data_IF_777382215255
#
_entry.id   IF_777382215255
#
_cell.length_a   1.000
_cell.length_b   1.000
_cell.length_c   1.000
_cell.angle_alpha   90.00
_cell.angle_beta   90.00
_cell.angle_gamma   90.00
#
_symmetry.space_group_name_H-M   'P 1'
#
loop_
_entity.id
_entity.type
_entity.pdbx_description
1 polymer ?
#
# COMPACT_ATOMS: atom_id res chain seq x y z
N UNK A 1 6.30 -40.09 -5.11
CA UNK A 1 5.83 -39.63 -4.25
C UNK A 1 6.62 -39.35 -3.04
N UNK A 2 7.31 -38.66 -3.25
CA UNK A 2 8.19 -37.90 -1.84
C UNK A 2 6.78 -36.79 -0.90
N UNK A 3 6.40 -36.90 0.24
CA UNK A 3 5.60 -36.27 0.87
C UNK A 3 6.82 -35.37 1.49
N UNK A 4 6.82 -34.33 1.53
CA UNK A 4 7.06 -32.84 1.79
C UNK A 4 6.42 -32.41 3.05
N UNK A 5 7.06 -33.02 4.50
CA UNK A 5 6.45 -32.23 5.90
C UNK A 5 7.09 -31.43 5.88
N UNK A 6 5.98 -30.10 6.49
CA UNK A 6 6.35 -28.75 7.29
C UNK A 6 7.61 -28.96 8.77
N UNK A 7 7.82 -28.10 8.60
CA UNK A 7 8.93 -28.58 10.24
C UNK A 7 7.24 -28.75 11.60
N UNK A 8 6.26 -28.66 11.70
CA UNK A 8 5.49 -29.21 12.14
C UNK A 8 5.09 -30.63 12.20
N UNK A 9 4.77 -30.85 10.97
CA UNK A 9 4.38 -32.51 10.79
C UNK A 9 2.98 -32.32 9.73
N UNK A 10 2.67 -31.21 9.88
CA UNK A 10 1.08 -31.01 8.89
C UNK A 10 1.36 -31.29 7.13
N UNK A 11 0.64 -31.72 6.96
CA UNK A 11 0.47 -32.41 5.53
C UNK A 11 -0.23 -31.21 4.85
N UNK A 12 0.81 -30.54 4.24
CA UNK A 12 0.50 -29.45 2.80
C UNK A 12 -0.41 -30.21 1.80
N UNK A 13 -1.34 -29.58 2.04
CA UNK A 13 -2.34 -29.93 0.78
C UNK A 13 -2.30 -29.99 -0.49
N UNK A 14 -1.75 -31.28 -1.27
CA UNK A 14 -1.61 -31.30 -2.38
C UNK A 14 -2.21 -30.77 -3.70
N UNK A 15 -3.11 -30.23 -3.32
CA UNK A 15 -3.51 -29.34 -4.83
C UNK A 15 -2.90 -27.97 -4.57
N UNK A 16 -2.45 -27.08 -3.65
CA UNK A 16 -1.78 -25.84 -3.61
C UNK A 16 -0.38 -26.11 -4.16
N UNK A 17 0.56 -27.14 -3.83
CA UNK A 17 2.08 -27.60 -4.31
C UNK A 17 1.69 -27.93 -5.84
N UNK A 18 0.84 -28.48 -5.95
CA UNK A 18 0.33 -28.96 -7.75
C UNK A 18 0.17 -27.99 -8.30
N UNK A 19 -0.47 -26.58 -8.22
CA UNK A 19 -0.94 -25.29 -8.77
C UNK A 19 0.18 -24.76 -8.84
N UNK A 20 1.14 -24.65 -7.32
CA UNK A 20 2.39 -23.14 -7.54
C UNK A 20 3.08 -24.29 -8.56
N UNK A 21 3.75 -25.45 -8.34
CA UNK A 21 4.68 -26.00 -9.27
C UNK A 21 4.37 -25.95 -10.75
N UNK A 22 2.71 -25.71 -11.45
CA UNK A 22 2.20 -25.69 -12.59
C UNK A 22 2.58 -24.52 -13.40
N UNK A 23 2.37 -23.50 -12.26
CA UNK A 23 2.71 -22.27 -12.31
C UNK A 23 4.00 -21.94 -12.31
N UNK A 24 4.79 -21.97 -12.33
CA UNK A 24 6.21 -22.39 -12.31
C UNK A 24 7.09 -23.02 -13.57
N UNK A 25 6.11 -23.84 -13.75
CA UNK A 25 6.21 -24.92 -15.13
C UNK A 25 5.86 -23.84 -16.49
N UNK A 26 4.66 -23.25 -16.38
CA UNK A 26 4.17 -22.23 -17.46
C UNK A 26 4.88 -21.00 -17.23
N UNK A 27 5.27 -20.45 -16.43
CA UNK A 27 6.66 -19.29 -16.38
C UNK A 27 7.75 -19.86 -17.23
N UNK A 28 8.07 -20.88 -16.45
CA UNK A 28 9.70 -21.69 -17.25
C UNK A 28 9.69 -21.56 -18.58
N UNK A 29 8.24 -22.08 -19.41
CA UNK A 29 7.88 -22.34 -20.52
C UNK A 29 7.88 -20.98 -21.26
N UNK A 30 7.35 -20.18 -21.29
CA UNK A 30 6.60 -18.97 -21.66
C UNK A 30 8.76 -17.77 -21.45
N UNK A 31 9.39 -17.97 -20.99
CA UNK A 31 10.66 -17.52 -20.43
C UNK A 31 11.24 -18.07 -21.74
N UNK A 32 11.44 -19.50 -21.78
CA UNK A 32 12.16 -20.81 -23.03
C UNK A 32 11.61 -19.74 -24.16
N UNK A 33 10.28 -19.99 -24.48
CA UNK A 33 9.87 -19.40 -25.58
C UNK A 33 10.33 -17.98 -26.09
N UNK A 34 10.08 -16.89 -25.05
CA UNK A 34 10.50 -15.37 -25.18
C UNK A 34 12.10 -15.41 -25.58
N UNK A 35 12.97 -16.35 -25.17
CA UNK A 35 14.19 -16.10 -25.43
C UNK A 35 14.52 -16.56 -26.82
N UNK A 36 13.82 -17.39 -27.01
CA UNK A 36 13.99 -18.20 -28.37
C UNK A 36 13.44 -17.08 -29.34
N UNK A 37 12.56 -16.19 -29.45
CA UNK A 37 12.15 -15.53 -30.33
C UNK A 37 12.64 -14.47 -30.02
N UNK A 38 13.49 -13.58 -28.98
CA UNK A 38 14.38 -12.62 -29.50
C UNK A 38 14.95 -13.12 -30.24
N UNK A 39 16.05 -13.99 -29.55
CA UNK A 39 17.55 -14.69 -30.46
C UNK A 39 16.79 -14.32 -31.78
N UNK A 40 15.59 -15.27 -32.32
CA UNK A 40 15.44 -15.69 -34.09
C UNK A 40 14.94 -14.24 -34.82
N UNK A 41 14.26 -13.29 -33.94
CA UNK A 41 13.83 -12.03 -34.79
C UNK A 41 15.46 -11.14 -34.35
N UNK A 42 16.28 -11.19 -34.13
CA UNK A 42 17.99 -11.13 -34.09
C UNK A 42 18.56 -11.59 -35.08
N UNK A 43 18.12 -12.77 -35.74
CA UNK A 43 18.62 -13.52 -36.58
C UNK A 43 19.80 -14.16 -36.03
N UNK A 44 20.18 -14.50 -34.85
CA UNK A 44 21.19 -15.17 -34.41
C UNK A 44 21.19 -16.48 -33.84
N UNK A 45 22.19 -17.27 -34.13
CA UNK A 45 22.63 -18.51 -34.05
C UNK A 45 22.81 -18.90 -32.46
N UNK A 46 21.81 -19.81 -31.85
CA UNK A 46 22.51 -19.99 -30.29
C UNK A 46 23.70 -20.16 -30.45
N UNK A 47 24.41 -20.70 -30.78
CA UNK A 47 25.84 -20.41 -30.53
C UNK A 47 26.78 -19.05 -30.39
N UNK A 48 26.18 -18.22 -31.44
CA UNK A 48 26.76 -16.95 -31.17
C UNK A 48 25.91 -16.20 -29.84
N UNK A 49 24.72 -16.18 -29.39
CA UNK A 49 24.29 -16.28 -27.87
C UNK A 49 25.04 -16.71 -27.01
N UNK A 50 25.39 -17.90 -27.15
CA UNK A 50 26.61 -18.93 -25.83
C UNK A 50 27.90 -17.83 -25.90
N UNK A 51 28.41 -17.59 -27.02
CA UNK A 51 29.74 -17.00 -27.43
C UNK A 51 29.74 -15.45 -26.54
N UNK A 52 28.63 -14.62 -26.60
CA UNK A 52 28.24 -13.17 -25.98
C UNK A 52 27.71 -13.16 -25.17
N UNK A 53 27.20 -14.25 -24.35
CA UNK A 53 26.68 -14.18 -23.25
C UNK A 53 28.00 -15.36 -21.91
N UNK A 54 28.51 -16.09 -22.54
CA UNK A 54 29.17 -16.97 -21.56
C UNK A 54 28.52 -18.04 -21.03
N UNK A 55 27.42 -18.49 -21.31
CA UNK A 55 26.62 -19.45 -21.16
C UNK A 55 26.55 -20.76 -22.16
N UNK A 56 26.69 -21.74 -21.75
CA UNK A 56 26.99 -22.80 -22.47
C UNK A 56 25.63 -23.49 -23.48
N UNK A 57 26.09 -23.98 -24.36
CA UNK A 57 25.39 -24.16 -25.89
C UNK A 57 24.30 -25.10 -25.26
N UNK A 58 24.50 -26.19 -24.53
CA UNK A 58 23.32 -26.68 -24.16
C UNK A 58 22.75 -26.29 -22.79
N UNK A 59 22.56 -25.41 -22.47
CA UNK A 59 21.94 -24.94 -21.11
C UNK A 59 21.04 -23.85 -22.26
N UNK A 60 21.61 -23.31 -23.09
CA UNK A 60 21.05 -22.17 -24.01
C UNK A 60 19.50 -23.10 -24.50
N UNK A 61 20.00 -24.43 -24.80
CA UNK A 61 19.24 -25.11 -25.90
C UNK A 61 17.97 -25.77 -24.87
N UNK A 62 18.23 -25.97 -23.54
CA UNK A 62 17.08 -26.51 -22.14
C UNK A 62 16.42 -25.06 -21.99
N UNK A 63 17.22 -23.85 -22.13
CA UNK A 63 16.66 -22.71 -21.69
C UNK A 63 15.35 -22.48 -22.54
N UNK A 64 15.67 -22.84 -24.19
CA UNK A 64 14.81 -22.10 -24.93
C UNK A 64 13.83 -23.51 -25.83
N UNK A 65 13.93 -24.46 -24.68
CA UNK A 65 12.46 -25.76 -24.88
C UNK A 65 12.06 -25.76 -23.44
N UNK A 66 12.43 -24.41 -22.48
CA UNK A 66 11.95 -24.29 -21.12
C UNK A 66 11.71 -25.68 -20.50
N UNK A 67 12.94 -26.45 -20.48
CA UNK A 67 13.05 -26.99 -19.53
C UNK A 67 14.09 -27.16 -18.38
N UNK A 68 13.52 -27.51 -16.83
CA UNK A 68 14.61 -27.20 -15.73
C UNK A 68 14.66 -25.80 -15.50
N UNK A 69 15.56 -26.36 -14.36
CA UNK A 69 15.41 -24.74 -13.64
C UNK A 69 16.90 -23.59 -14.03
N UNK A 70 16.10 -22.20 -14.46
CA UNK A 70 16.60 -21.20 -15.11
C UNK A 70 17.06 -20.59 -13.75
N UNK A 71 18.07 -20.48 -14.04
CA UNK A 71 19.39 -19.80 -12.83
C UNK A 71 18.84 -18.54 -13.63
N UNK A 72 18.63 -17.39 -12.49
CA UNK A 72 18.12 -15.97 -12.49
C UNK A 72 19.57 -15.07 -13.42
N UNK A 73 20.74 -15.60 -12.90
CA UNK A 73 22.03 -15.11 -13.02
C UNK A 73 22.27 -15.01 -14.51
N UNK A 74 22.34 -16.98 -15.09
CA UNK A 74 22.33 -17.40 -16.20
C UNK A 74 21.92 -16.35 -17.50
N UNK A 75 20.06 -16.38 -16.97
CA UNK A 75 18.88 -15.34 -17.49
C UNK A 75 19.74 -14.45 -17.92
N UNK A 76 20.15 -13.61 -16.74
CA UNK A 76 20.87 -12.14 -16.82
C UNK A 76 21.49 -11.78 -17.86
N UNK A 77 22.66 -12.87 -17.89
CA UNK A 77 23.84 -12.79 -19.12
C UNK A 77 23.08 -13.00 -20.51
N UNK A 78 22.49 -13.86 -20.56
CA UNK A 78 21.19 -14.05 -21.90
C UNK A 78 21.04 -12.80 -21.93
N UNK A 79 20.03 -12.63 -21.38
CA UNK A 79 19.15 -11.34 -21.42
C UNK A 79 19.96 -9.79 -22.14
N UNK A 80 21.44 -9.56 -21.39
CA UNK A 80 22.15 -8.76 -21.83
C UNK A 80 22.34 -8.86 -23.42
N UNK A 81 23.00 -10.38 -23.54
CA UNK A 81 23.48 -10.73 -24.93
C UNK A 81 22.54 -10.46 -26.38
N UNK A 82 20.91 -10.30 -25.81
CA UNK A 82 20.38 -10.23 -26.46
C UNK A 82 19.82 -8.78 -26.29
N UNK A 83 20.25 -8.00 -25.90
CA UNK A 83 20.35 -6.83 -25.21
C UNK A 83 18.88 -6.54 -25.06
N UNK A 84 18.24 -6.89 -24.14
CA UNK A 84 17.00 -7.12 -23.69
C UNK A 84 16.97 -6.79 -21.67
N UNK A 85 16.45 -6.56 -21.45
CA UNK A 85 15.90 -6.15 -20.03
C UNK A 85 15.65 -7.59 -19.41
N UNK A 86 16.02 -8.07 -18.14
CA UNK A 86 15.34 -9.59 -17.82
C UNK A 86 13.66 -9.51 -17.85
N UNK A 87 13.14 -8.87 -16.99
CA UNK A 87 11.94 -8.33 -16.93
C UNK A 87 11.13 -8.74 -18.38
N UNK A 88 11.17 -8.78 -19.46
CA UNK A 88 11.01 -8.76 -20.70
C UNK A 88 10.36 -10.33 -20.71
N UNK A 89 11.52 -11.15 -20.07
CA UNK A 89 11.51 -12.81 -20.60
C UNK A 89 10.85 -13.04 -19.42
N UNK A 90 10.63 -12.64 -17.96
CA UNK A 90 9.98 -13.12 -16.86
C UNK A 90 8.25 -12.67 -16.68
N UNK A 91 8.32 -11.32 -17.70
CA UNK A 91 6.61 -11.05 -16.72
C UNK A 91 5.60 -11.40 -17.34
N UNK A 92 4.02 -10.95 -16.88
CA UNK A 92 3.35 -11.80 -17.03
C UNK A 92 3.19 -11.39 -18.78
N UNK A 93 2.95 -10.18 -19.28
CA UNK A 93 2.81 -9.91 -20.58
C UNK A 93 3.70 -10.03 -21.19
N UNK A 94 3.06 -10.58 -22.54
CA UNK A 94 4.42 -10.70 -23.69
C UNK A 94 4.90 -9.54 -24.33
N UNK A 95 5.80 -9.17 -24.09
CA UNK A 95 6.86 -7.63 -24.25
C UNK A 95 6.60 -7.31 -25.95
N UNK A 96 6.35 -8.54 -26.82
CA UNK A 96 6.47 -8.21 -28.65
C UNK A 96 4.57 -7.64 -28.63
N UNK A 97 3.80 -8.01 -27.86
CA UNK A 97 2.61 -7.87 -28.47
C UNK A 97 1.89 -7.16 -26.86
N UNK A 98 2.06 -6.51 -25.93
CA UNK A 98 1.64 -5.83 -24.77
C UNK A 98 1.76 -4.45 -25.11
N UNK A 99 0.64 -3.68 -25.65
CA UNK A 99 0.48 -2.27 -25.50
C UNK A 99 0.96 -1.44 -24.50
N UNK A 100 0.84 -2.03 -23.08
CA UNK A 100 1.06 -1.19 -21.90
C UNK A 100 2.79 -0.96 -21.57
N UNK A 101 3.22 -2.53 -22.33
CA UNK A 101 4.48 -2.47 -22.14
C UNK A 101 5.89 -1.74 -23.17
N UNK A 102 5.40 -1.69 -24.14
CA UNK A 102 5.60 -0.51 -25.16
C UNK A 102 5.65 0.63 -25.14
N UNK A 103 4.32 0.90 -23.95
CA UNK A 103 4.17 2.53 -23.61
C UNK A 103 5.03 2.98 -22.43
N UNK A 104 5.33 1.82 -21.42
CA UNK A 104 6.11 1.74 -20.65
C UNK A 104 7.51 2.36 -20.99
N UNK A 105 7.71 1.84 -22.13
CA UNK A 105 9.85 1.69 -22.33
C UNK A 105 9.84 3.09 -23.42
N UNK A 106 8.53 3.60 -24.26
CA UNK A 106 8.32 5.41 -24.30
C UNK A 106 8.38 6.00 -23.21
N UNK A 107 7.76 5.53 -22.05
CA UNK A 107 7.69 6.64 -21.48
C UNK A 107 8.49 6.68 -20.20
N UNK A 108 9.38 6.03 -20.32
CA UNK A 108 11.16 5.97 -19.76
C UNK A 108 11.99 6.55 -20.10
N UNK A 109 11.89 6.87 -21.62
CA UNK A 109 13.11 7.50 -22.31
C UNK A 109 12.47 8.98 -22.34
N UNK A 110 11.32 9.29 -22.04
CA UNK A 110 10.67 10.43 -22.46
C UNK A 110 11.30 11.94 -21.39
N UNK A 111 11.54 12.97 -22.03
CA UNK A 111 11.73 14.02 -21.05
C UNK A 111 10.47 14.36 -19.88
N UNK A 112 10.77 14.41 -19.07
CA UNK A 112 9.90 14.81 -17.93
C UNK A 112 9.11 16.09 -17.85
N UNK A 113 9.26 16.47 -18.75
CA UNK A 113 8.07 17.13 -19.01
C UNK A 113 6.73 16.80 -20.02
N UNK A 114 7.34 15.55 -20.97
CA UNK A 114 6.08 14.84 -21.81
C UNK A 114 5.65 14.29 -20.55
N UNK A 115 6.16 12.78 -19.79
CA UNK A 115 5.92 11.90 -19.15
C UNK A 115 5.23 12.70 -18.18
N UNK A 116 5.04 14.10 -17.57
CA UNK A 116 4.16 14.50 -16.65
C UNK A 116 3.13 14.95 -17.84
N UNK A 117 3.21 15.01 -19.00
CA UNK A 117 1.51 15.21 -19.82
C UNK A 117 0.98 13.98 -19.86
N UNK A 118 1.55 12.62 -20.23
CA UNK A 118 0.86 11.59 -20.29
C UNK A 118 0.63 11.00 -19.20
N UNK A 119 1.01 11.49 -17.87
CA UNK A 119 0.28 11.46 -17.23
C UNK A 119 -0.90 11.79 -16.29
N UNK A 120 -1.12 13.21 -16.85
CA UNK A 120 -2.18 14.03 -16.71
C UNK A 120 -3.08 13.39 -17.88
N UNK A 121 -3.06 13.04 -18.66
CA UNK A 121 -3.88 12.55 -19.87
C UNK A 121 -4.48 10.89 -19.63
N UNK A 122 -3.31 10.45 -18.90
CA UNK A 122 -3.72 8.89 -18.53
C UNK A 122 -4.70 9.02 -17.44
N UNK A 123 -4.83 10.30 -16.51
CA UNK A 123 -5.07 10.01 -15.45
C UNK A 123 -6.16 11.87 -14.90
N UNK A 124 -6.95 11.52 -15.77
CA UNK A 124 -7.70 13.19 -16.15
C UNK A 124 -8.28 13.93 -15.64
N UNK A 125 -8.21 13.32 -13.90
CA UNK A 125 -8.91 13.55 -12.74
C UNK A 125 -7.58 14.32 -11.85
N UNK A 126 -7.44 15.73 -11.72
CA UNK A 126 -6.10 16.23 -10.86
C UNK A 126 -6.05 15.66 -9.63
N UNK A 127 -4.86 14.76 -8.66
CA UNK A 127 -5.36 14.44 -7.95
C UNK A 127 -6.08 14.94 -6.44
N UNK A 128 -5.87 16.33 -6.65
CA UNK A 128 -7.03 16.96 -5.47
C UNK A 128 -8.77 16.83 -5.68
N UNK A 129 -8.94 16.46 -7.25
CA UNK A 129 -10.38 16.18 -7.11
C UNK A 129 -10.42 14.95 -7.29
N UNK A 130 -9.52 13.59 -7.36
CA UNK A 130 -9.87 12.49 -6.75
C UNK A 130 -9.98 12.32 -5.34
N UNK A 131 -8.95 13.13 -4.44
CA UNK A 131 -9.65 13.02 -3.08
C UNK A 131 -10.54 13.45 -2.95
N UNK A 132 -11.89 14.83 -3.46
CA UNK A 132 -12.45 14.96 -3.11
C UNK A 132 -12.46 15.66 -1.60
N UNK A 133 -13.14 15.85 -0.94
CA UNK A 133 -13.00 16.25 0.43
C UNK A 133 -13.33 15.22 1.54
N UNK A 134 -12.38 14.12 1.20
CA UNK A 134 -11.91 12.90 1.66
C UNK A 134 -10.26 12.90 2.49
N UNK A 135 -10.85 13.03 4.07
CA UNK A 135 -9.66 13.04 5.04
C UNK A 135 -9.42 11.33 5.26
N UNK A 136 -8.06 11.22 5.07
CA UNK A 136 -7.60 9.62 5.80
C UNK A 136 -6.60 10.20 6.74
N UNK A 137 -6.95 9.58 8.39
CA UNK A 137 -6.43 9.52 9.35
C UNK A 137 -5.85 8.47 9.56
N UNK A 138 -4.14 8.14 9.13
CA UNK A 138 -3.02 6.81 9.39
C UNK A 138 -2.41 7.32 10.70
N UNK A 139 -1.68 6.41 10.85
CA UNK A 139 -0.78 6.20 11.91
C UNK A 139 -1.07 4.99 13.06
N UNK A 140 0.16 4.88 13.93
CA UNK A 140 -0.34 3.73 15.24
C UNK A 140 -1.53 4.01 16.24
N UNK A 141 -1.69 2.84 16.84
CA UNK A 141 -2.87 2.21 17.70
C UNK A 141 -2.09 3.35 18.65
N UNK A 142 -3.34 3.93 18.94
CA UNK A 142 -3.08 4.79 20.57
C UNK A 142 -3.33 6.65 19.60
N UNK A 143 -2.77 6.57 18.30
CA UNK A 143 -2.21 7.89 17.68
C UNK A 143 -3.67 8.73 18.12
N UNK A 144 -4.73 8.76 18.54
CA UNK A 144 -5.89 9.20 18.66
C UNK A 144 -6.67 9.51 17.56
N UNK A 145 -6.93 8.59 16.46
CA UNK A 145 -7.23 8.21 15.21
C UNK A 145 -8.79 8.63 15.31
N UNK A 146 -9.36 7.69 16.13
CA UNK A 146 -10.87 7.35 16.07
C UNK A 146 -10.78 8.34 17.32
N UNK A 147 -10.43 9.49 18.03
CA UNK A 147 -10.66 9.82 18.86
C UNK A 147 -11.43 11.19 18.52
N UNK A 148 -10.05 11.92 17.91
CA UNK A 148 -9.79 12.88 17.06
C UNK A 148 -10.68 12.98 15.45
N UNK A 149 -10.49 11.82 15.23
CA UNK A 149 -11.71 11.95 13.70
C UNK A 149 -12.94 12.19 14.07
N UNK A 150 -13.46 11.82 15.06
CA UNK A 150 -14.87 11.21 15.83
C UNK A 150 -14.92 13.18 16.19
N UNK A 151 -14.50 13.91 16.74
CA UNK A 151 -14.66 14.95 17.58
C UNK A 151 -14.52 15.89 16.02
N UNK A 152 -13.35 16.00 15.71
CA UNK A 152 -13.24 16.63 14.03
C UNK A 152 -14.35 16.45 13.26
N UNK A 153 -14.59 15.52 13.13
CA UNK A 153 -15.98 15.14 12.13
C UNK A 153 -17.45 15.63 13.20
N UNK A 154 -17.78 16.11 13.85
CA UNK A 154 -18.65 16.03 14.86
C UNK A 154 -18.64 18.07 14.55
N UNK A 155 -17.20 18.58 14.65
CA UNK A 155 -16.69 19.98 14.93
C UNK A 155 -17.33 20.80 13.32
N UNK A 156 -16.82 19.77 12.66
CA UNK A 156 -17.12 20.45 11.22
C UNK A 156 -17.86 19.74 9.87
N UNK A 157 -19.05 19.27 11.09
CA UNK A 157 -20.62 18.86 10.27
C UNK A 157 -19.61 17.76 9.08
N UNK A 158 -19.00 16.74 9.13
CA UNK A 158 -18.42 15.98 8.62
C UNK A 158 -19.17 14.77 8.96
N UNK A 159 -19.22 13.82 7.64
CA UNK A 159 -19.17 12.50 8.40
C UNK A 159 -17.73 12.08 9.12
N UNK A 160 -17.97 11.04 9.91
CA UNK A 160 -17.18 10.46 10.65
C UNK A 160 -17.11 8.90 10.33
N UNK A 161 -16.00 7.88 9.38
CA UNK A 161 -16.28 7.01 9.13
C UNK A 161 -15.03 5.81 9.75
N UNK A 162 -15.18 4.81 10.47
CA UNK A 162 -14.01 4.02 10.99
C UNK A 162 -14.05 3.05 10.00
N UNK A 163 -13.06 2.34 9.48
CA UNK A 163 -12.55 1.63 8.04
C UNK A 163 -13.06 -0.22 8.89
N UNK A 164 -12.55 -0.35 9.90
CA UNK A 164 -12.70 -1.26 10.81
C UNK A 164 -14.45 -1.93 11.01
N UNK A 165 -14.65 -0.77 11.18
CA UNK A 165 -16.17 -0.49 11.46
C UNK A 165 -16.98 -0.92 10.12
N UNK A 166 -16.74 -0.38 9.11
CA UNK A 166 -17.36 -0.61 7.44
C UNK A 166 -16.85 -2.07 7.33
N UNK A 167 -15.81 -2.62 7.58
CA UNK A 167 -15.37 -3.92 7.30
C UNK A 167 -16.35 -5.04 8.22
N UNK A 168 -17.02 -4.43 9.67
CA UNK A 168 -17.93 -5.44 10.31
C UNK A 168 -19.02 -5.25 9.47
N UNK A 169 -19.47 -3.90 9.62
CA UNK A 169 -20.74 -3.89 8.51
C UNK A 169 -21.00 -4.86 7.75
N UNK A 170 -20.52 -4.73 6.56
CA UNK A 170 -20.07 -5.37 5.34
C UNK A 170 -20.13 -6.74 5.64
N UNK A 171 -19.25 -7.63 6.36
CA UNK A 171 -19.04 -8.50 6.55
C UNK A 171 -20.22 -9.35 7.63
N UNK A 172 -20.99 -8.84 8.35
CA UNK A 172 -21.80 -9.22 9.42
C UNK A 172 -20.86 -10.32 10.73
N UNK A 173 -19.51 -9.21 10.64
CA UNK A 173 -18.94 -10.46 11.72
C UNK A 173 -17.42 -9.10 12.30
N UNK A 174 -17.03 -9.21 13.32
CA UNK A 174 -15.93 -8.65 13.91
C UNK A 174 -15.22 -8.61 13.48
N UNK A 175 -13.54 -7.63 13.46
CA UNK A 175 -12.48 -8.26 12.64
C UNK A 175 -11.47 -8.96 13.12
N UNK A 176 -12.02 -9.27 14.57
CA UNK A 176 -10.77 -10.20 14.82
C UNK A 176 -11.26 -12.23 14.89
N UNK A 177 -12.49 -12.02 14.65
CA UNK A 177 -13.47 -13.16 14.01
C UNK A 177 -12.68 -13.39 12.60
N UNK A 178 -13.01 -12.04 11.57
CA UNK A 178 -12.60 -12.22 10.47
C UNK A 178 -11.19 -12.71 9.93
N UNK A 179 -9.99 -12.06 11.30
CA UNK A 179 -8.47 -12.25 11.15
C UNK A 179 -8.34 -14.18 11.76
N UNK A 180 -9.01 -14.44 12.51
CA UNK A 180 -9.45 -15.65 12.88
C UNK A 180 -9.57 -16.76 11.96
N UNK A 181 -10.72 -16.83 11.32
CA UNK A 181 -11.21 -17.40 9.51
C UNK A 181 -10.03 -17.49 8.32
N UNK A 182 -10.32 -16.01 8.03
CA UNK A 182 -9.91 -15.48 6.93
C UNK A 182 -8.26 -15.42 7.13
N UNK A 183 -7.25 -15.22 7.80
CA UNK A 183 -6.17 -14.82 8.16
C UNK A 183 -5.76 -13.61 8.10
N UNK A 184 -4.58 -12.83 7.78
CA UNK A 184 -4.34 -11.99 7.60
C UNK A 184 -4.78 -11.41 5.80
N UNK A 185 -4.27 -12.73 5.30
CA UNK A 185 -4.27 -11.68 3.36
C UNK A 185 -6.34 -11.97 3.63
N UNK A 186 -7.00 -12.39 3.79
CA UNK A 186 -8.68 -12.60 3.82
C UNK A 186 -9.10 -10.67 4.46
N UNK A 187 -8.44 -10.25 5.20
CA UNK A 187 -8.83 -9.02 6.09
C UNK A 187 -8.18 -7.92 5.11
N UNK A 188 -7.01 -8.07 4.32
CA UNK A 188 -6.29 -6.88 3.68
C UNK A 188 -7.17 -7.21 2.38
N UNK A 189 -7.73 -8.24 1.74
CA UNK A 189 -8.72 -7.98 0.69
C UNK A 189 -9.86 -6.87 0.87
N UNK A 190 -10.59 -7.51 2.47
CA UNK A 190 -12.01 -6.78 2.81
C UNK A 190 -11.23 -5.02 3.46
N UNK A 191 -10.10 -5.01 3.74
CA UNK A 191 -9.60 -3.56 3.81
C UNK A 191 -9.37 -2.65 2.58
N UNK A 192 -9.31 -3.34 1.38
CA UNK A 192 -9.02 -2.70 0.38
C UNK A 192 -10.46 -2.88 -0.44
N UNK A 193 -11.58 -3.15 0.00
CA UNK A 193 -12.80 -3.45 -0.93
C UNK A 193 -13.45 -2.47 0.14
N UNK A 194 -13.44 -2.17 1.47
CA UNK A 194 -13.41 -1.06 1.94
C UNK A 194 -13.72 0.62 1.65
N UNK A 195 -12.17 0.34 1.62
CA UNK A 195 -11.80 2.04 1.07
C UNK A 195 -12.54 2.12 -0.55
N UNK A 196 -12.82 1.34 -1.00
CA UNK A 196 -13.22 0.95 -2.36
C UNK A 196 -14.52 1.94 -2.11
N UNK A 197 -15.33 1.00 -0.93
CA UNK A 197 -16.85 1.85 -0.72
C UNK A 197 -16.66 3.09 -0.32
N UNK A 198 -16.19 3.58 0.31
CA UNK A 198 -15.96 4.92 1.18
C UNK A 198 -15.57 5.54 0.36
N UNK A 199 -14.32 5.42 -0.87
CA UNK A 199 -15.02 6.74 -2.13
C UNK A 199 -15.61 6.26 -2.89
N UNK A 200 -16.56 5.43 -3.25
CA UNK A 200 -17.66 5.21 -3.92
C UNK A 200 -18.96 5.97 -3.40
N UNK A 201 -18.80 5.53 -1.81
CA UNK A 201 -20.22 6.73 -1.37
C UNK A 201 -20.16 7.70 -0.64
N UNK A 202 -18.95 8.41 0.08
CA UNK A 202 -18.45 9.81 0.20
C UNK A 202 -17.98 10.90 -0.63
N UNK A 203 -18.16 11.67 -0.74
CA UNK A 203 -17.40 12.73 -1.58
C UNK A 203 -16.73 13.90 -1.02
N UNK A 204 -17.31 13.63 0.98
CA UNK A 204 -17.15 14.40 2.07
C UNK A 204 -16.93 13.55 3.06
N UNK A 205 -16.07 13.31 4.17
CA UNK A 205 -15.84 11.90 5.27
C UNK A 205 -14.00 12.44 5.64
N UNK A 206 -14.24 11.88 7.01
CA UNK A 206 -13.32 11.84 7.72
C UNK A 206 -12.67 10.29 8.15
N UNK A 207 -11.95 9.67 7.23
CA UNK A 207 -11.78 8.42 7.65
C UNK A 207 -10.78 7.93 8.81
N UNK A 208 -10.88 6.93 9.96
CA UNK A 208 -9.86 6.38 10.44
C UNK A 208 -9.56 5.09 9.77
N UNK A 209 -8.53 4.91 9.72
CA UNK A 209 -7.87 3.55 9.19
C UNK A 209 -6.79 3.01 10.04
N UNK A 210 -6.58 1.23 9.80
CA UNK A 210 -6.13 1.23 10.73
C UNK A 210 -4.42 1.14 10.66
N UNK A 211 -3.42 0.74 11.58
CA UNK A 211 -1.93 1.17 11.65
C UNK A 211 -1.54 -0.20 10.95
N UNK A 212 -2.02 -0.92 10.16
CA UNK A 212 -1.58 -1.76 9.29
C UNK A 212 -1.50 -1.32 7.52
N UNK A 213 -2.18 -0.47 7.58
CA UNK A 213 -2.76 -0.26 6.07
C UNK A 213 -1.17 0.17 5.34
N UNK A 214 -0.52 1.25 6.10
CA UNK A 214 0.63 1.39 4.99
C UNK A 214 1.59 0.34 4.74
N UNK A 215 1.46 -1.26 5.15
CA UNK A 215 2.34 -1.96 4.80
C UNK A 215 1.27 -2.71 3.25
N UNK A 216 0.51 -2.61 3.55
CA UNK A 216 -0.35 -2.98 1.89
C UNK A 216 0.05 -1.71 0.87
N UNK A 217 1.29 -1.98 -0.32
CA UNK A 217 1.67 -1.03 -1.43
C UNK A 217 -0.05 -0.34 -2.08
N UNK A 218 -0.31 -1.46 -2.64
CA UNK A 218 -1.44 -1.40 -3.48
C UNK A 218 -2.36 -0.55 -2.66
N UNK A 219 -3.09 -0.77 -1.66
CA UNK A 219 -4.33 -0.38 -0.85
C UNK A 219 -3.60 0.97 -0.15
N UNK A 220 -2.83 1.39 0.32
CA UNK A 220 -1.98 2.74 0.56
C UNK A 220 -1.51 3.48 -0.46
N UNK A 221 -1.23 3.35 -1.51
CA UNK A 221 -1.14 3.90 -2.79
C UNK A 221 -2.62 4.50 -3.07
N UNK A 222 -3.36 3.52 -3.13
CA UNK A 222 -5.07 4.13 -3.49
C UNK A 222 -5.47 5.17 -2.48
N UNK A 223 -4.71 4.42 -1.24
CA UNK A 223 -5.28 5.71 -0.30
C UNK A 223 -4.86 7.27 -0.10
N UNK A 224 -3.82 7.45 -0.54
CA UNK A 224 -2.94 8.47 -0.59
C UNK A 224 -3.33 9.40 -2.56
N UNK A 225 -3.71 8.11 -3.03
CA UNK A 225 -4.50 9.14 -4.69
C UNK A 225 -6.14 9.81 -4.49
N UNK A 226 -6.91 9.29 -3.16
CA UNK A 226 -7.99 9.48 -2.97
C UNK A 226 -9.02 9.52 -2.06
N UNK A 227 -7.29 10.50 -0.97
CA UNK A 227 -7.59 10.92 0.24
C UNK A 227 -6.59 12.02 0.86
N UNK A 228 -7.07 13.20 1.20
CA UNK A 228 -6.54 14.25 2.03
C UNK A 228 -5.29 12.91 3.24
N UNK A 229 -4.62 12.81 3.17
CA UNK A 229 -3.89 11.66 4.62
C UNK A 229 -3.62 12.66 5.17
N UNK A 230 -3.49 12.50 6.59
CA UNK A 230 -3.18 13.29 7.52
C UNK A 230 -2.72 12.13 8.52
N UNK A 231 -1.02 11.95 8.61
CA UNK A 231 -0.76 11.26 9.99
C UNK A 231 -0.83 11.46 11.40
N UNK A 232 -0.92 10.86 12.11
CA UNK A 232 -1.00 11.38 13.42
C UNK A 232 -0.15 10.64 14.27
N UNK A 233 0.58 11.48 14.81
CA UNK A 233 1.76 10.94 15.75
C UNK A 233 2.13 10.99 16.92
N UNK A 234 2.52 10.08 17.84
CA UNK A 234 2.59 10.30 19.08
C UNK A 234 3.78 9.61 19.42
N UNK A 235 4.22 9.98 20.99
CA UNK A 235 5.59 9.37 21.72
C UNK A 235 4.96 7.68 21.87
N UNK A 236 6.12 6.96 21.49
CA UNK A 236 6.08 5.39 21.90
C UNK A 236 5.27 5.32 23.00
N UNK A 237 5.44 5.98 24.01
CA UNK A 237 5.10 5.89 25.61
C UNK A 237 3.50 5.98 25.91
N UNK A 238 3.02 7.36 24.90
CA UNK A 238 1.82 8.06 24.77
C UNK A 238 0.98 6.64 23.91
N UNK A 239 1.30 6.15 22.99
CA UNK A 239 0.93 4.50 22.13
C UNK A 239 0.46 3.60 23.08
N UNK A 240 1.06 3.41 24.30
CA UNK A 240 1.37 2.40 24.70
C UNK A 240 0.19 2.61 25.82
N UNK A 241 0.36 3.92 26.27
CA UNK A 241 -0.41 4.23 27.71
C UNK A 241 -1.91 4.25 27.42
N UNK A 242 -1.80 4.73 25.63
CA UNK A 242 -3.38 5.00 25.31
C UNK A 242 -4.04 3.66 24.96
N UNK A 243 -3.07 2.51 24.59
CA UNK A 243 -3.99 1.30 24.15
C UNK A 243 -4.43 0.43 25.57
N UNK A 244 -3.02 0.75 26.47
CA UNK A 244 -3.45 -0.09 27.48
C UNK A 244 -4.95 0.62 28.33
N UNK A 245 -4.79 1.75 27.97
CA UNK A 245 -6.27 2.64 29.14
C UNK A 245 -7.24 2.27 28.11
N UNK A 246 -7.20 1.97 27.15
CA UNK A 246 -8.78 1.16 26.04
C UNK A 246 -8.55 -0.24 26.09
N UNK A 247 -8.12 -0.99 27.57
CA UNK A 247 -8.25 -1.91 27.51
C UNK A 247 -7.63 -3.08 26.42
N UNK A 248 -7.01 -2.65 26.02
CA UNK A 248 -5.81 -3.31 25.10
C UNK A 248 -4.56 -4.24 25.61
N UNK A 249 -4.48 -4.99 26.10
CA UNK A 249 -3.62 -5.85 26.86
C UNK A 249 -2.58 -6.37 26.00
N UNK A 250 -2.80 -7.09 24.81
CA UNK A 250 -2.44 -8.03 23.61
C UNK A 250 -0.57 -7.11 23.25
N UNK A 251 -0.61 -5.60 23.21
CA UNK A 251 0.62 -5.42 23.58
C UNK A 251 1.68 -5.81 24.33
N UNK A 252 0.89 -5.86 25.56
CA UNK A 252 2.34 -6.02 26.50
C UNK A 252 2.05 -7.51 27.13
N UNK A 253 1.04 -8.22 27.21
CA UNK A 253 0.70 -9.58 27.59
C UNK A 253 1.90 -10.55 27.34
N UNK A 254 2.48 -10.73 28.62
CA UNK A 254 3.57 -11.94 28.42
C UNK A 254 4.97 -11.34 27.91
N UNK A 255 5.15 -10.09 27.82
CA UNK A 255 5.99 -9.23 26.90
C UNK A 255 6.80 -8.12 27.78
N UNK A 256 8.29 -8.59 28.45
CA UNK A 256 8.52 -7.49 29.02
C UNK A 256 9.00 -6.32 27.56
N UNK A 257 9.64 -6.74 26.39
CA UNK A 257 10.12 -6.25 25.00
C UNK A 257 9.07 -5.03 24.72
N UNK A 258 7.91 -5.32 25.16
CA UNK A 258 6.69 -4.58 24.19
C UNK A 258 7.03 -3.79 23.87
N UNK A 259 7.76 -2.54 24.44
CA UNK A 259 7.70 -0.74 24.46
C UNK A 259 9.49 -1.35 23.22
N UNK A 260 10.50 -2.01 23.13
CA UNK A 260 11.08 -1.94 21.61
C UNK A 260 10.34 -2.24 20.63
N UNK A 261 9.95 -3.51 21.30
CA UNK A 261 8.88 -3.59 19.77
C UNK A 261 8.42 -2.96 18.86
N UNK A 262 7.50 -2.22 19.68
CA UNK A 262 6.56 -1.03 19.02
C UNK A 262 7.48 0.00 18.64
N UNK A 263 8.84 -0.01 18.97
CA UNK A 263 9.76 1.96 18.74
C UNK A 263 10.24 0.73 17.05
N UNK A 264 10.49 -0.35 17.15
CA UNK A 264 10.87 -0.74 15.86
C UNK A 264 9.67 -0.91 14.89
N UNK A 265 8.48 -1.28 14.92
CA UNK A 265 7.37 -1.05 14.33
C UNK A 265 6.95 0.43 13.62
N UNK A 266 7.22 1.58 14.92
CA UNK A 266 7.38 2.72 14.47
C UNK A 266 8.82 3.00 13.56
N UNK A 267 9.65 2.46 13.66
CA UNK A 267 10.93 3.08 12.72
C UNK A 267 10.70 2.14 11.48
N UNK A 268 10.23 1.10 11.49
CA UNK A 268 10.17 0.82 9.95
C UNK A 268 8.72 0.72 9.78
N UNK A 269 7.78 1.40 9.60
CA UNK A 269 6.61 2.25 8.78
C UNK A 269 6.93 4.10 8.95
N UNK A 270 7.94 4.18 9.33
CA UNK A 270 7.84 6.14 9.55
C UNK A 270 8.02 6.53 8.30
N UNK A 271 8.77 5.71 7.55
CA UNK A 271 9.02 6.08 6.10
C UNK A 271 7.69 5.92 4.93
N UNK A 272 6.92 4.76 6.10
CA UNK A 272 5.41 4.76 5.20
C UNK A 272 5.26 6.17 5.52
N UNK A 273 4.55 6.17 6.36
CA UNK A 273 3.91 7.49 7.08
C UNK A 273 3.90 8.27 6.92
N UNK A 274 5.48 8.65 6.53
CA UNK A 274 5.94 10.37 5.59
C UNK A 274 5.58 10.73 4.77
N UNK A 275 5.00 9.68 3.72
CA UNK A 275 4.16 9.95 2.29
C UNK A 275 2.49 10.73 2.82
N UNK A 276 2.21 10.74 3.76
CA UNK A 276 1.20 11.49 4.01
C UNK A 276 0.89 13.21 3.62
N UNK A 277 0.31 13.39 3.41
CA UNK A 277 -0.03 14.83 2.74
C UNK A 277 0.41 16.11 4.01
N UNK A 278 -0.14 15.86 5.53
CA UNK A 278 0.42 16.53 6.12
C UNK A 278 0.82 15.72 7.75
N UNK A 279 1.16 16.12 8.41
CA UNK A 279 1.28 15.16 10.13
C UNK A 279 1.06 16.39 11.61
N UNK A 280 0.79 15.86 12.02
CA UNK A 280 -0.35 16.38 13.56
C UNK A 280 0.13 15.70 14.47
N UNK A 281 1.34 16.32 15.66
CA UNK A 281 2.24 15.56 16.78
C UNK A 281 0.90 16.10 17.95
N UNK A 282 0.58 14.48 18.27
CA UNK A 282 -0.55 15.04 19.51
C UNK A 282 0.59 14.41 20.74
N UNK A 283 1.77 14.60 20.93
CA UNK A 283 2.20 14.33 21.88
C UNK A 283 2.72 14.97 23.20
N UNK A 284 2.05 14.79 24.81
CA UNK A 284 2.28 15.71 25.26
C UNK A 284 0.91 17.07 25.52
N UNK A 285 0.18 16.64 24.52
CA UNK A 285 -0.90 17.56 24.46
C UNK A 285 -2.13 17.33 25.07
N UNK A 286 -3.07 18.18 25.38
CA UNK A 286 -4.17 18.19 25.92
C UNK A 286 -5.21 17.38 24.44
N UNK A 287 -6.01 16.80 24.60
CA UNK A 287 -6.82 16.34 23.31
C UNK A 287 -8.01 17.51 22.25
N UNK A 288 -8.41 18.36 23.34
CA UNK A 288 -8.78 19.63 22.88
C UNK A 288 -7.90 20.57 22.14
N UNK A 289 -6.51 20.70 22.50
CA UNK A 289 -5.38 21.32 22.03
C UNK A 289 -5.53 20.40 20.43
N UNK A 290 -5.10 19.17 20.55
CA UNK A 290 -5.04 18.02 19.27
C UNK A 290 -5.97 18.77 18.13
N UNK A 291 -7.06 18.74 18.57
CA UNK A 291 -8.29 18.40 18.15
C UNK A 291 -8.25 19.76 17.64
N UNK A 292 -7.82 21.32 18.25
CA UNK A 292 -8.08 22.62 17.68
C UNK A 292 -7.11 22.63 16.50
N UNK A 293 -5.89 21.88 16.76
CA UNK A 293 -4.78 21.96 15.54
C UNK A 293 -5.58 20.94 14.55
N UNK A 294 -5.90 19.64 14.50
CA UNK A 294 -6.33 19.08 13.55
C UNK A 294 -7.20 19.91 12.26
N UNK A 295 -7.98 20.67 13.15
CA UNK A 295 -8.88 21.12 12.36
C UNK A 295 -8.40 22.41 11.61
N UNK A 296 -7.43 23.18 12.06
CA UNK A 296 -6.62 24.40 11.74
C UNK A 296 -5.88 24.11 10.79
N UNK A 297 -5.00 22.85 10.78
CA UNK A 297 -4.28 22.30 9.59
C UNK A 297 -5.51 21.53 8.31
N UNK A 298 -6.58 21.16 9.27
CA UNK A 298 -7.39 20.62 8.04
C UNK A 298 -8.00 22.19 6.78
N UNK A 299 -8.08 23.17 7.45
CA UNK A 299 -8.72 24.17 7.09
C UNK A 299 -7.71 24.80 6.35
N UNK A 300 -6.46 25.82 7.07
CA UNK A 300 -5.21 25.92 6.28
C UNK A 300 -4.86 25.10 5.06
N UNK A 301 -5.17 23.38 5.08
CA UNK A 301 -4.68 22.88 3.36
C UNK A 301 -5.92 22.95 2.82
N UNK A 302 -7.02 23.59 3.36
CA UNK A 302 -8.07 23.27 2.38
C UNK A 302 -9.19 21.98 1.80
N UNK A 303 -8.55 21.31 2.77
CA UNK A 303 -8.98 19.99 2.14
C UNK A 303 -10.58 19.52 2.39
N UNK A 304 -11.59 20.68 3.00
CA UNK A 304 -13.09 20.67 2.92
C UNK A 304 -13.23 21.51 2.21
N UNK A 305 -12.58 22.22 1.43
CA UNK A 305 -12.89 23.48 0.71
C UNK A 305 -13.32 24.54 1.90
N UNK A 306 -13.71 25.98 1.07
CA UNK A 306 -14.08 27.53 1.94
C UNK A 306 -15.10 26.96 2.56
N UNK A 307 -16.05 26.90 2.45
CA UNK A 307 -17.35 27.25 3.51
C UNK A 307 -17.54 26.49 4.37
N UNK A 308 -16.98 24.87 4.52
CA UNK A 308 -16.99 23.99 5.97
C UNK A 308 -16.31 24.75 6.72
N UNK A 309 -14.86 25.38 6.19
CA UNK A 309 -13.67 26.03 7.16
C UNK A 309 -14.02 27.63 7.73
N UNK A 310 -14.76 28.20 6.57
CA UNK A 310 -15.42 29.47 7.56
C UNK A 310 -16.25 29.60 8.23
N UNK A 311 -17.17 29.12 8.26
CA UNK A 311 -18.77 28.96 9.45
C UNK A 311 -18.02 28.71 10.75
N UNK A 312 -16.65 27.77 10.76
CA UNK A 312 -16.30 27.51 12.35
C UNK A 312 -15.38 28.43 12.25
N UNK A 313 -14.44 29.06 11.81
CA UNK A 313 -13.65 30.25 11.61
C UNK A 313 -14.37 31.14 12.76
N UNK A 314 -16.04 31.70 12.05
CA UNK A 314 -16.35 32.71 12.83
C UNK A 314 -17.17 31.80 14.19
N UNK A 315 -17.01 30.91 14.30
CA UNK A 315 -17.69 30.72 16.16
C UNK A 315 -16.11 30.54 16.92
N UNK A 316 -15.08 30.33 16.34
CA UNK A 316 -13.71 30.48 16.86
C UNK A 316 -13.27 31.92 17.21
N UNK A 317 -14.01 32.86 16.15
CA UNK A 317 -13.27 34.15 16.66
C UNK A 317 -14.01 34.96 17.73
N UNK A 318 -15.41 34.35 17.66
CA UNK A 318 -16.13 34.64 18.93
C UNK A 318 -15.90 34.09 19.72
N UNK A 319 -15.85 33.36 20.38
CA UNK A 319 -15.14 32.41 21.70
C UNK A 319 -13.75 32.76 21.91
N UNK A 320 -12.61 33.08 21.57
CA UNK A 320 -11.49 33.93 21.37
C UNK A 320 -11.57 35.05 22.05
N UNK A 321 -12.13 35.47 21.78
CA UNK A 321 -12.34 37.36 22.09
C UNK A 321 -13.45 37.13 23.51
N UNK A 322 -14.11 36.42 23.95
CA UNK A 322 -14.52 36.65 24.93
C UNK A 322 -13.64 35.47 25.82
N UNK A 323 -12.95 35.07 26.22
CA UNK A 323 -11.99 34.30 26.95
C UNK A 323 -11.14 35.53 27.16
N UNK A 324 -10.43 36.38 26.64
CA UNK A 324 -9.66 37.60 26.76
C UNK A 324 -10.15 38.70 27.67
N UNK A 325 -11.45 38.41 28.45
CA UNK A 325 -12.12 39.80 28.95
C UNK A 325 -12.39 39.43 30.20
N UNK A 326 -12.17 38.24 30.64
CA UNK A 326 -12.18 37.48 32.45
C UNK A 326 -10.56 37.37 32.71
#
# INVERSE_FOLDING_TARGET
MGEITNFRGETVDAGADDDVNAAADQLVKSVGERVRKARELKGLPRRVISEISGVSPRYLAQLEAGQGNISIGLLKKVALALDHRIEWFVGEEDPWTSEALHVADLFRVAPASVRQKVLDILNPVPAEKRRAHRIGLIGLRGAGKSTLGAMAGQALGVPFVELNREIEANSGMPVNELLALYGQEGYRRLEAEAIDRVIATHDTAILALAGGIVSEPDTYKRLLDHFHTIWLRASPEEHMSRVLAQGDTRPMAGNPEAMEQLKSILRSRESLYERALAQLDTSGKPLKTSLDELIELICDRGYLGTPICQENAGIRRSKKANTASE
#
